data_IF_717507939681
#
_entry.id   IF_717507939681
#
_cell.length_a   1.000
_cell.length_b   1.000
_cell.length_c   1.000
_cell.angle_alpha   90.00
_cell.angle_beta   90.00
_cell.angle_gamma   90.00
#
_symmetry.space_group_name_H-M   'P 1'
#
loop_
_entity.id
_entity.type
_entity.pdbx_description
1 polymer ?
#
# COMPACT_ATOMS: atom_id res chain seq x y z
N UNK A 1 5.04 1.79 9.72
CA UNK A 1 5.88 2.50 8.72
C UNK A 1 6.90 3.80 9.20
N UNK A 2 6.17 4.38 10.29
CA UNK A 2 6.54 6.05 10.70
C UNK A 2 7.83 5.38 11.63
N UNK A 3 7.38 4.12 11.93
CA UNK A 3 9.23 3.78 13.28
C UNK A 3 10.24 3.56 12.34
N UNK A 4 10.22 3.00 10.99
CA UNK A 4 11.24 2.08 10.04
C UNK A 4 11.71 3.02 9.68
N UNK A 5 11.09 4.54 9.86
CA UNK A 5 12.24 5.71 8.87
C UNK A 5 12.53 7.09 9.90
N UNK A 6 12.05 6.34 11.46
CA UNK A 6 12.39 7.56 12.38
C UNK A 6 13.70 7.69 12.61
N UNK A 7 14.38 6.47 12.49
CA UNK A 7 16.18 6.49 12.76
C UNK A 7 16.56 6.90 11.71
N UNK A 8 16.38 6.77 10.45
CA UNK A 8 16.99 7.38 9.48
C UNK A 8 16.65 9.16 9.77
N UNK A 9 15.51 9.78 10.42
CA UNK A 9 15.30 11.07 10.46
C UNK A 9 16.02 11.85 11.50
N UNK A 10 16.54 10.55 12.37
CA UNK A 10 16.95 11.11 13.68
C UNK A 10 18.46 11.05 13.27
N UNK A 11 19.10 10.18 12.57
CA UNK A 11 20.30 10.47 11.73
C UNK A 11 20.75 11.70 11.03
N UNK A 12 19.79 12.02 10.42
CA UNK A 12 20.30 13.09 8.60
C UNK A 12 19.33 14.39 9.56
N UNK A 13 19.24 14.78 10.94
CA UNK A 13 19.58 15.77 11.93
C UNK A 13 20.42 16.50 12.26
N UNK A 14 21.65 15.24 12.12
CA UNK A 14 23.21 15.26 12.68
C UNK A 14 23.83 16.14 11.78
N UNK A 15 24.88 16.62 11.90
CA UNK A 15 26.24 17.10 11.50
C UNK A 15 26.71 15.44 10.50
N UNK A 16 26.09 14.65 9.41
CA UNK A 16 26.35 14.22 8.90
C UNK A 16 27.37 14.53 7.29
N UNK A 17 28.03 13.79 6.75
CA UNK A 17 28.82 13.77 5.67
C UNK A 17 27.53 13.78 4.03
N UNK A 18 27.32 14.55 3.39
CA UNK A 18 26.37 14.73 2.20
C UNK A 18 26.25 13.41 1.94
N UNK A 19 27.53 13.29 1.57
CA UNK A 19 27.69 11.64 1.12
C UNK A 19 27.18 10.48 1.46
N UNK A 20 27.16 10.17 2.67
CA UNK A 20 26.74 9.20 3.82
C UNK A 20 25.51 9.47 3.78
N UNK A 21 24.92 10.70 4.27
CA UNK A 21 23.20 11.05 4.19
C UNK A 21 22.69 10.20 2.79
N UNK A 22 23.37 10.41 1.40
CA UNK A 22 22.93 10.17 0.85
C UNK A 22 22.74 8.37 0.15
N UNK A 23 23.47 8.02 0.54
CA UNK A 23 24.09 6.35 0.71
C UNK A 23 22.92 5.76 1.83
N UNK A 24 22.98 6.51 3.15
CA UNK A 24 21.91 5.75 3.86
C UNK A 24 20.45 6.01 3.55
N UNK A 25 19.82 7.23 2.81
CA UNK A 25 18.49 7.60 2.30
C UNK A 25 18.21 6.20 0.87
N UNK A 26 18.95 5.94 0.09
CA UNK A 26 18.70 5.09 -0.78
C UNK A 26 19.20 3.62 -0.15
N UNK A 27 19.73 3.73 1.04
CA UNK A 27 19.42 1.82 1.35
C UNK A 27 18.27 1.94 1.88
N UNK A 28 17.58 2.85 2.33
CA UNK A 28 16.61 2.92 3.21
C UNK A 28 15.10 2.46 1.91
N UNK A 29 15.36 3.80 1.20
CA UNK A 29 14.67 3.37 0.08
C UNK A 29 14.46 2.31 -0.58
N UNK A 30 15.84 1.64 -1.12
CA UNK A 30 16.01 0.42 -1.52
C UNK A 30 15.54 -0.99 -0.66
N UNK A 31 15.22 -1.03 0.52
CA UNK A 31 14.56 -1.53 1.75
C UNK A 31 13.02 -1.39 1.52
N UNK A 32 12.53 -0.21 1.53
CA UNK A 32 11.02 -0.05 1.57
C UNK A 32 10.26 -0.41 -0.21
N UNK A 33 11.19 -0.19 -0.96
CA UNK A 33 10.77 -0.96 -2.32
C UNK A 33 10.71 -2.62 -2.53
N UNK A 34 11.55 -3.46 -1.61
CA UNK A 34 11.55 -4.13 -1.92
C UNK A 34 10.47 -4.73 -0.95
N UNK A 35 10.31 -4.28 0.36
CA UNK A 35 9.02 -4.58 1.16
C UNK A 35 7.65 -4.35 0.28
N UNK A 36 7.35 -3.43 -0.32
CA UNK A 36 6.19 -3.17 -1.32
C UNK A 36 5.98 -4.04 -2.27
N UNK A 37 7.33 -4.68 -3.13
CA UNK A 37 7.21 -5.69 -3.90
C UNK A 37 6.56 -6.91 -3.59
N UNK A 38 7.22 -7.44 -2.28
CA UNK A 38 7.07 -8.48 -1.39
C UNK A 38 5.14 -8.51 -1.11
N UNK A 39 5.24 -6.88 -0.49
CA UNK A 39 3.77 -7.52 -0.35
C UNK A 39 2.72 -7.18 -1.42
N UNK A 40 3.29 -6.80 -2.09
CA UNK A 40 1.99 -6.75 -3.57
C UNK A 40 1.99 -8.01 -4.47
N UNK A 41 3.20 -8.88 -3.81
CA UNK A 41 3.40 -10.56 -5.07
C UNK A 41 2.34 -11.67 -3.82
N UNK A 42 2.47 -10.42 -2.61
CA UNK A 42 1.87 -11.57 -1.43
C UNK A 42 0.41 -10.81 -1.99
N UNK A 43 -0.18 -9.90 -2.13
CA UNK A 43 -1.64 -10.09 -2.65
C UNK A 43 -2.04 -10.52 -3.61
N UNK A 44 -1.04 -10.67 -4.78
CA UNK A 44 -1.47 -11.31 -5.91
C UNK A 44 -1.79 -12.94 -5.17
N UNK A 45 -0.65 -13.78 -4.11
CA UNK A 45 -1.39 -14.82 -4.46
C UNK A 45 -2.65 -15.13 -3.29
N UNK A 46 -2.61 -14.00 -2.57
CA UNK A 46 -3.78 -14.26 -2.00
C UNK A 46 -5.38 -13.98 -3.30
N UNK A 47 -5.04 -13.07 -3.74
CA UNK A 47 -6.52 -12.51 -4.58
C UNK A 47 -6.39 -13.71 -5.64
N UNK A 48 -5.83 -14.27 -6.14
CA UNK A 48 -6.03 -15.40 -6.91
C UNK A 48 -6.26 -16.89 -6.11
N UNK A 49 -6.17 -16.95 -4.80
CA UNK A 49 -7.03 -18.29 -4.46
C UNK A 49 -8.23 -17.43 -4.11
N UNK A 50 -8.52 -16.34 -3.39
CA UNK A 50 -10.23 -16.01 -3.14
C UNK A 50 -10.32 -15.94 -4.30
N UNK A 51 -10.00 -15.64 -5.45
CA UNK A 51 -11.15 -15.85 -6.85
C UNK A 51 -11.17 -17.30 -7.15
N UNK A 52 -10.42 -18.41 -7.11
CA UNK A 52 -10.69 -19.57 -7.08
C UNK A 52 -11.90 -20.02 -6.11
N UNK A 53 -11.75 -19.46 -4.70
CA UNK A 53 -12.62 -20.04 -3.84
C UNK A 53 -14.35 -19.22 -4.25
N UNK A 54 -14.51 -18.03 -4.83
CA UNK A 54 -15.55 -17.28 -5.01
C UNK A 54 -15.90 -17.86 -6.66
N UNK A 55 -15.31 -18.25 -7.66
CA UNK A 55 -15.86 -18.96 -8.83
C UNK A 55 -16.50 -20.54 -8.11
N UNK A 56 -15.93 -21.44 -7.51
CA UNK A 56 -16.65 -22.33 -6.61
C UNK A 56 -17.42 -22.23 -6.04
N UNK A 57 -17.62 -21.10 -5.58
CA UNK A 57 -18.81 -20.64 -5.02
C UNK A 57 -20.09 -20.15 -5.87
N UNK A 58 -19.91 -19.71 -6.93
CA UNK A 58 -20.40 -19.03 -8.19
C UNK A 58 -20.91 -17.83 -7.58
N UNK A 59 -19.72 -16.83 -7.00
CA UNK A 59 -19.84 -15.15 -6.56
C UNK A 59 -19.17 -14.59 -7.25
N UNK A 60 -19.80 -13.48 -8.48
CA UNK A 60 -19.70 -12.52 -9.03
C UNK A 60 -18.56 -11.52 -8.41
N UNK A 61 -17.51 -11.47 -8.88
CA UNK A 61 -16.49 -9.98 -8.34
C UNK A 61 -17.33 -9.02 -9.19
N UNK A 62 -17.94 -8.14 -8.20
CA UNK A 62 -18.17 -6.46 -8.21
C UNK A 62 -17.57 -5.72 -7.63
N UNK A 63 -17.62 -4.07 -8.48
CA UNK A 63 -16.74 -3.54 -7.80
C UNK A 63 -18.01 -2.52 -6.73
N UNK A 64 -18.56 -2.38 -5.91
CA UNK A 64 -19.28 -1.54 -4.94
C UNK A 64 -19.39 -0.26 -6.09
N UNK A 65 -20.82 -0.31 -5.66
CA UNK A 65 -21.31 1.20 -6.70
C UNK A 65 -20.65 2.13 -6.17
N UNK A 66 -19.91 2.93 -7.24
CA UNK A 66 -19.73 4.48 -7.44
C UNK A 66 -20.90 5.39 -6.74
N UNK A 67 -21.04 5.89 -5.51
CA UNK A 67 -21.72 7.29 -5.47
C UNK A 67 -21.70 8.14 -6.37
N UNK A 68 -22.41 8.61 -7.11
CA UNK A 68 -22.47 9.98 -7.95
C UNK A 68 -22.27 11.01 -7.67
N UNK A 69 -22.18 11.43 -6.29
CA UNK A 69 -22.11 12.85 -5.94
C UNK A 69 -20.97 12.39 -3.93
N UNK A 70 -19.81 12.46 -4.52
CA UNK A 70 -19.03 12.54 -2.82
C UNK A 70 -18.70 14.12 -2.62
N UNK A 71 -19.00 14.45 -2.02
CA UNK A 71 -18.85 15.81 -1.77
C UNK A 71 -17.18 15.99 -0.77
N UNK A 72 -16.81 15.22 -0.20
CA UNK A 72 -15.82 14.62 0.76
C UNK A 72 -14.62 13.87 0.83
N UNK A 73 -14.36 12.65 -0.18
CA UNK A 73 -14.02 12.03 -0.90
C UNK A 73 -13.81 12.02 -2.34
N UNK A 74 -12.44 12.38 -3.04
CA UNK A 74 -12.52 12.11 -4.04
C UNK A 74 -12.84 10.01 -5.11
N UNK A 75 -13.95 10.34 -5.96
CA UNK A 75 -14.18 9.38 -6.45
C UNK A 75 -13.17 8.77 -7.70
N UNK A 76 -11.92 7.99 -7.26
CA UNK A 76 -10.79 7.91 -8.09
C UNK A 76 -11.43 6.76 -9.06
N UNK A 77 -11.22 6.58 -10.28
CA UNK A 77 -12.17 5.52 -11.19
C UNK A 77 -10.77 4.18 -10.97
N UNK A 78 -11.91 3.10 -10.83
CA UNK A 78 -10.91 1.78 -11.18
C UNK A 78 -11.15 1.63 -12.44
N UNK A 79 -9.96 0.73 -13.09
CA UNK A 79 -9.82 0.48 -14.35
C UNK A 79 -10.23 -1.43 -13.95
N UNK A 80 -9.99 -1.90 -12.88
CA UNK A 80 -9.77 -3.48 -13.06
C UNK A 80 -10.27 -3.45 -11.61
N UNK A 81 -10.76 -4.76 -11.16
CA UNK A 81 -11.51 -5.44 -9.81
C UNK A 81 -10.49 -5.33 -8.86
N UNK A 82 -9.26 -6.11 -9.32
CA UNK A 82 -8.37 -6.28 -7.98
C UNK A 82 -7.34 -5.02 -8.06
N UNK A 83 -7.86 -4.33 -8.72
CA UNK A 83 -7.08 -2.56 -8.33
C UNK A 83 -7.90 -1.76 -7.28
N UNK A 84 -9.63 -2.24 -7.23
CA UNK A 84 -10.15 -1.79 -6.24
C UNK A 84 -10.01 -2.40 -5.13
N UNK A 85 -9.84 -3.56 -5.02
CA UNK A 85 -9.96 -4.43 -3.93
C UNK A 85 -8.01 -4.08 -3.23
N UNK A 86 -7.23 -3.96 -3.96
CA UNK A 86 -5.69 -3.64 -3.32
C UNK A 86 -5.89 -2.64 -3.01
N UNK A 87 -6.14 -1.55 -3.43
CA UNK A 87 -6.63 -0.14 -3.10
C UNK A 87 -7.00 0.12 -1.21
N UNK A 88 -8.71 -0.62 -1.59
CA UNK A 88 -9.03 -0.41 -0.36
C UNK A 88 -8.77 -1.67 0.51
N UNK A 89 -7.88 -2.57 0.46
CA UNK A 89 -6.62 -3.39 1.62
C UNK A 89 -5.92 -2.09 1.54
N UNK A 90 -5.26 -2.24 1.32
CA UNK A 90 -3.43 -0.81 1.11
C UNK A 90 -4.18 0.32 2.45
N UNK A 91 -5.17 1.00 1.55
CA UNK A 91 -5.60 2.38 1.82
C UNK A 91 -6.30 2.40 3.59
N UNK A 92 -7.04 1.22 3.83
CA UNK A 92 -7.74 1.07 4.69
C UNK A 92 -6.69 0.18 6.07
N UNK A 93 -5.60 -0.39 5.52
CA UNK A 93 -4.83 -0.92 6.71
C UNK A 93 -4.30 0.46 6.98
N UNK A 94 -3.93 1.34 5.82
CA UNK A 94 -3.20 2.84 6.41
C UNK A 94 -3.77 3.92 7.12
N UNK A 95 -5.03 3.55 7.09
CA UNK A 95 -6.15 4.54 7.83
C UNK A 95 -5.96 4.02 9.70
N UNK A 96 -6.39 2.61 9.30
CA UNK A 96 -6.32 2.40 10.67
C UNK A 96 -5.18 2.57 11.33
N UNK A 97 -3.69 2.80 10.91
CA UNK A 97 -2.40 2.65 11.67
C UNK A 97 -2.39 3.51 11.74
N UNK A 98 -2.57 4.85 11.00
CA UNK A 98 -2.88 6.32 11.12
C UNK A 98 -3.64 6.88 12.26
N UNK A 99 -4.77 6.86 13.11
CA UNK A 99 -5.57 6.96 13.92
C UNK A 99 -5.50 6.18 15.06
N UNK A 100 -4.36 5.62 15.39
CA UNK A 100 -4.28 5.09 16.92
C UNK A 100 -2.29 5.30 16.62
#
# INVERSE_FOLDING_TARGET
MLSATHNLSEKLKKNIDLSQAIVNVNSVLDLLSKQRVNANDNFKTLYAQVKEIAAKLDIKEDIPRICRLQTARNNVPYSIEEEYYRRVFMYLTLMIFVIH
#
